data_IF_120146405115
#
_entry.id   IF_120146405115
#
_cell.length_a   1.000
_cell.length_b   1.000
_cell.length_c   1.000
_cell.angle_alpha   90.00
_cell.angle_beta   90.00
_cell.angle_gamma   90.00
#
_symmetry.space_group_name_H-M   'P 1'
#
loop_
_entity.id
_entity.type
_entity.pdbx_description
1 polymer ?
#
# COMPACT_ATOMS: atom_id res chain seq x y z
N UNK A 1 -9.44 6.27 12.74
CA UNK A 1 -8.66 6.49 12.04
C UNK A 1 -8.42 7.04 10.73
N UNK A 2 -7.38 7.88 10.43
CA UNK A 2 -7.58 9.09 9.29
C UNK A 2 -6.54 8.17 8.61
N UNK A 3 -6.71 9.20 6.94
CA UNK A 3 -5.75 9.00 5.99
C UNK A 3 -4.91 10.23 5.56
N UNK A 4 -3.90 9.78 5.85
CA UNK A 4 -2.59 10.94 5.44
C UNK A 4 -1.93 10.94 4.17
N UNK A 5 -1.23 11.61 3.17
CA UNK A 5 -0.41 12.21 2.33
C UNK A 5 1.15 11.45 2.84
N UNK A 6 1.18 9.91 2.04
CA UNK A 6 2.58 9.84 2.31
C UNK A 6 3.81 10.52 2.44
N UNK A 7 4.67 10.42 3.08
CA UNK A 7 6.11 11.05 3.02
C UNK A 7 7.09 10.31 2.55
N UNK A 8 8.34 10.73 2.24
CA UNK A 8 9.38 9.88 1.90
C UNK A 8 10.10 9.12 3.20
N UNK A 9 9.53 10.08 4.02
CA UNK A 9 9.67 8.96 5.39
C UNK A 9 8.89 8.03 5.90
N UNK A 10 8.23 7.70 5.46
CA UNK A 10 7.19 6.67 5.58
C UNK A 10 7.78 5.78 4.94
N UNK A 11 8.04 5.34 3.61
CA UNK A 11 8.90 4.67 2.57
C UNK A 11 9.21 2.99 3.03
N UNK A 12 10.03 3.15 4.25
CA UNK A 12 10.78 1.93 5.10
C UNK A 12 9.38 1.34 5.52
N UNK A 13 8.51 2.32 6.28
CA UNK A 13 7.14 1.31 7.17
C UNK A 13 6.33 0.69 5.75
N UNK A 14 6.17 1.44 4.66
CA UNK A 14 5.07 0.77 3.42
C UNK A 14 6.10 -0.46 2.83
N UNK A 15 7.18 0.10 2.61
CA UNK A 15 8.10 -1.36 2.51
C UNK A 15 7.69 -3.27 3.44
N UNK A 16 7.93 -2.48 4.60
CA UNK A 16 7.62 -3.58 5.35
C UNK A 16 6.05 -4.19 5.54
N UNK A 17 5.13 -3.19 5.40
CA UNK A 17 3.39 -3.76 4.86
C UNK A 17 3.34 -4.53 3.79
N UNK A 18 4.20 -4.06 2.86
CA UNK A 18 4.22 -4.68 1.70
C UNK A 18 4.63 -6.09 1.53
N UNK A 19 6.10 -6.26 2.08
CA UNK A 19 6.37 -7.88 2.13
C UNK A 19 5.72 -8.41 3.10
N UNK A 20 4.95 -7.86 4.83
CA UNK A 20 4.53 -8.90 5.25
C UNK A 20 3.04 -9.35 4.40
N UNK A 21 2.75 -8.24 3.89
CA UNK A 21 1.39 -8.41 3.42
C UNK A 21 1.73 -9.54 2.20
N UNK A 22 2.60 -9.75 1.01
CA UNK A 22 2.92 -10.50 0.45
C UNK A 22 3.22 -12.39 0.81
N UNK A 23 3.94 -11.92 2.19
CA UNK A 23 4.35 -13.24 2.71
C UNK A 23 3.41 -14.06 3.21
N UNK A 24 1.98 -13.02 3.87
CA UNK A 24 1.33 -13.66 4.60
C UNK A 24 0.03 -13.74 3.76
N UNK A 25 -0.22 -13.82 2.16
CA UNK A 25 -1.12 -14.06 1.09
C UNK A 25 -0.88 -15.06 0.17
N UNK A 26 0.72 -14.53 -0.02
CA UNK A 26 0.98 -15.41 -1.86
C UNK A 26 2.12 -16.62 -1.48
N UNK A 27 1.48 -17.91 -1.91
CA UNK A 27 2.92 -18.89 -2.00
C UNK A 27 3.21 -18.49 -3.49
N UNK A 28 3.02 -17.83 -3.85
CA UNK A 28 3.66 -18.16 -5.91
C UNK A 28 5.03 -16.77 -5.65
N UNK A 29 5.42 -15.68 -4.60
CA UNK A 29 6.49 -15.32 -4.40
C UNK A 29 7.19 -15.79 -3.90
N UNK A 30 8.93 -16.49 -4.60
CA UNK A 30 9.84 -17.04 -4.17
C UNK A 30 10.55 -15.08 -3.30
N UNK A 31 11.29 -16.42 -2.04
CA UNK A 31 12.37 -15.44 -1.20
C UNK A 31 13.13 -14.86 -2.69
N UNK A 32 13.76 -15.13 -3.89
CA UNK A 32 14.70 -14.52 -4.76
C UNK A 32 13.50 -13.12 -4.92
N UNK A 33 12.48 -13.41 -5.30
CA UNK A 33 11.46 -13.00 -5.82
C UNK A 33 11.10 -11.35 -4.82
N UNK A 34 11.06 -11.75 -3.89
CA UNK A 34 10.44 -10.83 -2.77
C UNK A 34 11.60 -9.91 -2.61
N UNK A 35 12.98 -10.83 -2.57
CA UNK A 35 14.19 -9.63 -2.57
C UNK A 35 14.33 -8.73 -3.78
N UNK A 36 14.42 -9.33 -5.03
CA UNK A 36 14.46 -8.67 -6.13
C UNK A 36 13.70 -6.88 -6.48
N UNK A 37 12.26 -7.52 -5.78
CA UNK A 37 11.15 -6.62 -5.97
C UNK A 37 11.81 -5.34 -4.94
N UNK A 38 12.33 -5.90 -3.96
CA UNK A 38 11.91 -5.06 -2.44
C UNK A 38 12.78 -3.41 -2.86
N UNK A 39 13.54 -3.65 -3.37
CA UNK A 39 14.69 -2.21 -3.41
C UNK A 39 13.86 -1.83 -4.51
N UNK A 40 13.62 -2.24 -6.01
CA UNK A 40 12.65 -1.67 -6.60
C UNK A 40 11.26 -1.31 -6.13
N UNK A 41 10.90 -1.45 -5.47
CA UNK A 41 9.70 -0.37 -5.26
C UNK A 41 10.09 0.19 -3.98
N UNK A 42 11.00 0.35 -3.31
CA UNK A 42 11.31 1.36 -2.30
C UNK A 42 11.86 2.67 -3.29
N UNK A 43 12.63 2.38 -3.96
CA UNK A 43 13.38 3.10 -5.10
C UNK A 43 12.68 3.91 -5.99
N UNK A 44 12.17 2.88 -6.67
CA UNK A 44 10.94 3.60 -8.04
C UNK A 44 9.90 3.55 -7.83
N UNK A 45 9.14 2.25 -7.58
CA UNK A 45 7.61 3.00 -8.06
C UNK A 45 7.14 3.30 -6.57
N UNK A 46 7.53 3.33 -5.52
CA UNK A 46 6.95 4.51 -4.37
C UNK A 46 6.94 6.07 -5.16
N UNK A 47 7.65 6.52 -5.65
CA UNK A 47 7.87 7.89 -6.35
C UNK A 47 7.06 7.97 -7.23
N UNK A 48 6.84 6.69 -7.91
CA UNK A 48 5.62 7.13 -9.19
C UNK A 48 4.64 7.20 -8.83
N UNK A 49 3.93 6.67 -8.18
CA UNK A 49 2.62 6.87 -7.38
C UNK A 49 2.42 7.98 -6.54
N UNK A 50 0.96 8.11 -6.33
CA UNK A 50 0.41 8.85 -5.24
C UNK A 50 0.19 8.02 -4.16
N UNK A 51 1.39 8.57 -3.08
CA UNK A 51 0.69 7.63 -2.01
C UNK A 51 -0.45 8.02 -0.93
N UNK A 52 -0.61 7.27 -0.08
CA UNK A 52 -2.09 7.73 0.72
C UNK A 52 -1.54 6.53 1.83
N UNK A 53 -1.78 6.90 3.34
CA UNK A 53 -1.85 5.72 4.28
C UNK A 53 -2.65 6.26 5.32
N UNK A 54 -3.30 4.81 5.65
CA UNK A 54 -3.61 4.84 6.30
C UNK A 54 -3.88 4.28 8.21
N UNK A 55 -3.47 5.58 8.93
CA UNK A 55 -3.06 5.60 10.62
C UNK A 55 -4.20 5.08 11.52
N UNK A 56 -3.35 4.67 12.53
CA UNK A 56 -4.62 4.23 13.82
C UNK A 56 -4.51 5.36 14.86
N UNK A 57 -5.17 5.42 16.20
CA UNK A 57 -5.19 6.56 16.35
C UNK A 57 -3.79 6.80 17.18
N UNK A 58 -3.08 6.09 17.17
CA UNK A 58 -1.99 6.29 18.18
C UNK A 58 -0.58 6.30 16.78
N UNK A 59 -0.92 7.04 15.72
CA UNK A 59 -0.60 7.63 14.37
C UNK A 59 0.51 5.87 13.83
N UNK A 60 0.24 5.03 13.88
CA UNK A 60 0.93 3.81 13.26
C UNK A 60 -0.02 3.60 12.04
N UNK A 61 1.16 3.72 10.89
CA UNK A 61 0.59 2.99 9.76
C UNK A 61 0.17 1.58 9.32
N UNK A 62 -1.03 1.61 9.26
CA UNK A 62 -1.02 0.05 9.14
C UNK A 62 -2.29 -0.51 7.58
N UNK A 63 -1.81 0.13 6.48
CA UNK A 63 -2.04 0.15 5.18
C UNK A 63 -1.69 1.32 4.50
N UNK A 64 -1.62 1.13 3.28
CA UNK A 64 -1.67 2.28 2.17
C UNK A 64 -2.39 1.57 0.68
N UNK A 65 -1.73 3.04 -0.14
CA UNK A 65 -2.44 2.79 -1.46
C UNK A 65 -2.10 3.61 -2.46
N UNK A 66 -1.74 3.62 -3.83
CA UNK A 66 -0.76 4.13 -4.39
C UNK A 66 -1.61 4.57 -5.81
N UNK A 67 -1.56 5.13 -6.38
CA UNK A 67 -2.47 5.86 -7.28
C UNK A 67 -1.76 6.52 -8.52
N UNK A 68 -1.44 5.81 -9.91
CA UNK A 68 -0.88 6.45 -10.70
C UNK A 68 -1.72 6.61 -12.09
N UNK A 69 -2.14 7.82 -12.62
CA UNK A 69 -3.04 7.95 -13.72
C UNK A 69 -3.84 7.12 -13.59
N UNK A 70 -4.50 7.81 -13.15
CA UNK A 70 -6.16 7.15 -12.03
C UNK A 70 -6.25 5.36 -11.54
N UNK A 71 -5.27 4.80 -12.26
CA UNK A 71 -5.33 3.58 -11.63
C UNK A 71 -4.43 2.98 -10.03
N UNK A 72 -5.64 2.08 -9.64
CA UNK A 72 -4.45 1.76 -8.61
C UNK A 72 -4.00 0.83 -8.34
N UNK A 73 -2.51 1.20 -8.42
CA UNK A 73 -1.59 0.29 -8.88
C UNK A 73 -0.88 -0.73 -7.29
N UNK A 74 -1.51 -0.11 -6.04
CA UNK A 74 -0.58 -1.00 -4.71
C UNK A 74 -1.89 -0.69 -4.05
N UNK A 75 -2.93 -1.36 -3.44
CA UNK A 75 -3.15 -1.81 -2.10
C UNK A 75 -2.70 -2.71 -1.14
N UNK A 76 -1.97 -2.64 -0.22
CA UNK A 76 -1.52 -3.50 0.65
C UNK A 76 -2.13 -2.97 2.34
N UNK A 77 -2.53 -4.00 3.41
CA UNK A 77 -3.12 -3.38 4.54
C UNK A 77 -1.75 -4.50 5.34
N UNK A 78 -1.70 -3.91 6.75
CA UNK A 78 -0.84 -5.17 7.34
C UNK A 78 -1.77 -6.24 7.65
N UNK A 79 -1.63 -7.42 7.93
CA UNK A 79 -1.75 -8.40 8.06
C UNK A 79 -2.82 -9.10 9.30
N UNK A 80 -2.02 -7.75 9.95
CA UNK A 80 -3.01 -8.15 11.65
C UNK A 80 -4.22 -6.53 11.57
N UNK A 81 -4.02 -6.12 10.40
CA UNK A 81 -5.45 -5.34 10.70
C UNK A 81 -5.84 -5.88 9.12
N UNK A 82 -6.17 -6.49 8.92
CA UNK A 82 -7.12 -7.39 7.93
C UNK A 82 -8.44 -7.10 8.00
N UNK A 83 -9.53 -7.75 7.27
CA UNK A 83 -11.11 -7.47 7.66
C UNK A 83 -11.36 -5.67 8.82
N UNK A 84 -11.02 -5.49 8.61
CA UNK A 84 -11.45 -4.61 9.85
C UNK A 84 -11.87 -3.31 9.09
N UNK A 85 -12.04 -2.82 7.52
CA UNK A 85 -12.54 -2.11 6.73
C UNK A 85 -11.51 -1.01 5.64
N UNK A 86 -10.30 -1.34 6.45
CA UNK A 86 -8.96 -0.56 6.15
C UNK A 86 -9.11 -0.05 4.70
N UNK A 87 -9.00 -1.56 4.12
CA UNK A 87 -8.80 -1.59 2.43
C UNK A 87 -9.80 -0.55 1.89
N UNK A 88 -11.38 -0.68 2.33
CA UNK A 88 -12.51 -0.08 1.81
C UNK A 88 -12.61 1.53 2.26
N UNK A 89 -11.57 1.74 2.99
CA UNK A 89 -11.75 3.39 3.48
C UNK A 89 -10.56 3.76 2.54
N UNK A 90 -9.31 3.22 2.57
CA UNK A 90 -8.13 3.72 1.42
C UNK A 90 -9.00 3.66 -0.11
N UNK A 91 -9.36 2.96 -0.49
CA UNK A 91 -10.60 3.06 -1.71
C UNK A 91 -11.70 4.06 -1.81
N UNK A 92 -12.07 4.23 -0.92
CA UNK A 92 -13.09 5.22 -0.99
C UNK A 92 -12.17 6.76 -1.44
N UNK A 93 -11.02 6.95 -0.08
CA UNK A 93 -10.49 8.27 -0.07
C UNK A 93 -9.85 8.26 -1.42
N UNK A 94 -9.25 7.33 -2.50
CA UNK A 94 -8.81 7.38 -3.45
C UNK A 94 -9.67 7.50 -4.73
N UNK A 95 -10.63 7.44 -4.68
CA UNK A 95 -11.57 7.94 -5.69
C UNK A 95 -12.20 9.05 -5.51
N UNK A 96 -12.77 9.43 -4.14
CA UNK A 96 -12.96 11.35 -4.30
C UNK A 96 -11.48 12.09 -4.04
N UNK A 97 -10.19 11.55 -3.57
CA UNK A 97 -9.13 12.64 -3.43
C UNK A 97 -8.23 12.40 -4.09
N UNK A 98 -8.13 11.16 -5.12
CA UNK A 98 -6.98 10.92 -6.17
C UNK A 98 -7.36 10.34 -7.45
N UNK A 99 -8.76 10.64 -7.61
CA UNK A 99 -8.83 10.48 -8.67
C UNK A 99 -9.18 8.88 -9.56
N UNK A 100 -9.19 8.29 -8.07
CA UNK A 100 -8.98 6.85 -8.77
C UNK A 100 -10.58 6.36 -10.11
N UNK A 101 -9.82 6.06 -10.87
CA UNK A 101 -11.11 5.18 -11.65
C UNK A 101 -10.96 3.74 -11.76
N UNK A 102 -9.87 3.16 -12.05
CA UNK A 102 -10.14 1.81 -11.91
C UNK A 102 -8.81 1.42 -10.98
N UNK A 103 -8.54 -0.20 -11.04
CA UNK A 103 -8.09 -1.09 -9.87
C UNK A 103 -6.96 -2.00 -10.74
N UNK A 104 -6.13 -1.97 -10.43
CA UNK A 104 -5.15 -2.66 -11.62
C UNK A 104 -4.73 -3.60 -10.75
N UNK A 105 -4.71 -3.99 -9.15
CA UNK A 105 -4.30 -4.67 -8.35
C UNK A 105 -4.56 -6.24 -8.73
N UNK A 106 -3.29 -6.87 -8.45
CA UNK A 106 -3.47 -8.31 -8.54
C UNK A 106 -3.53 -8.81 -7.54
N UNK A 107 -4.66 -9.60 -7.00
CA UNK A 107 -5.17 -10.57 -5.85
C UNK A 107 -4.30 -12.12 -5.79
#
# INVERSE_FOLDING_TARGET
>A
MHIDTATKDNYLKLIEIWESSVRATHNFLSEENIKHLKPLILEHYFDAVDLRVAKIENGEIVGFIGVAEQNIGMLFISPEHRNKGIGSLLLKNAIKTQDAQKVDVNE
#
